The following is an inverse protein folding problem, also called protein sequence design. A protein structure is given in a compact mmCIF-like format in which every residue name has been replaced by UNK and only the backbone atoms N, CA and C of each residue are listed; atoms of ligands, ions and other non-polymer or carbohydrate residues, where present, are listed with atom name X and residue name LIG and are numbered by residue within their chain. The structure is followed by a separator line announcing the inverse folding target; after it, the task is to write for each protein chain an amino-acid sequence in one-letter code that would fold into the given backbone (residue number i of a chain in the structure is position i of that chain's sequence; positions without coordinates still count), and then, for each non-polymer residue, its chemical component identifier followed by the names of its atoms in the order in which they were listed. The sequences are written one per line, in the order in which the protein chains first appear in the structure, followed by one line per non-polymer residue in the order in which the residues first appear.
data_IF_205586894096
#
_entry.id   IF_205586894096
#
_cell.length_a   1.000
_cell.length_b   1.000
_cell.length_c   1.000
_cell.angle_alpha   90.00
_cell.angle_beta   90.00
_cell.angle_gamma   90.00
#
_symmetry.space_group_name_H-M   'P 1'
#
loop_
_entity.id
_entity.type
_entity.pdbx_description
1 polymer ?
#
# COMPACT_ATOMS: atom_id res chain seq x y z
N UNK A 1 -8.27 1.71 -5.15
CA UNK A 1 -9.88 1.39 -5.65
C UNK A 1 -10.84 2.11 -5.14
N UNK A 2 -12.37 1.80 -5.57
CA UNK A 2 -13.19 2.88 -4.78
C UNK A 2 -13.90 1.88 -3.92
N UNK A 3 -14.01 2.01 -2.29
CA UNK A 3 -14.24 1.62 -1.43
C UNK A 3 -15.51 1.53 -1.43
N UNK A 4 -16.24 2.18 -2.12
CA UNK A 4 -18.09 2.17 -1.64
C UNK A 4 -18.35 1.16 -2.64
N UNK A 5 -17.88 1.08 -4.11
CA UNK A 5 -17.59 0.03 -5.33
C UNK A 5 -17.34 -1.12 -5.45
N UNK A 6 -16.26 -1.02 -4.84
CA UNK A 6 -15.19 -2.17 -5.21
C UNK A 6 -14.38 -1.91 -6.16
N UNK A 7 -14.52 -1.34 -7.33
CA UNK A 7 -13.68 -1.05 -8.93
C UNK A 7 -12.45 -0.26 -8.46
N UNK A 8 -11.63 -1.05 -9.47
CA UNK A 8 -10.47 -1.02 -9.40
C UNK A 8 -10.06 0.29 -10.07
N UNK A 9 -8.64 0.94 -9.68
CA UNK A 9 -8.51 2.25 -10.20
C UNK A 9 -8.43 1.52 -11.84
N UNK A 10 -8.43 2.92 -12.54
CA UNK A 10 -8.89 2.59 -14.40
C UNK A 10 -7.51 2.32 -14.75
N UNK A 11 -6.21 2.81 -13.85
CA UNK A 11 -5.04 2.88 -14.70
C UNK A 11 -4.50 2.04 -13.31
N UNK A 12 -3.12 0.61 -14.00
CA UNK A 12 -2.44 0.15 -12.75
C UNK A 12 -0.98 1.33 -12.81
N UNK A 13 -0.13 0.93 -11.77
CA UNK A 13 0.97 1.63 -11.24
C UNK A 13 0.84 2.46 -10.24
N UNK A 14 -0.35 2.43 -9.20
CA UNK A 14 -0.55 2.99 -7.75
C UNK A 14 0.25 2.46 -6.89
N UNK A 15 0.50 1.06 -7.20
CA UNK A 15 1.27 0.23 -6.13
C UNK A 15 2.79 0.52 -5.94
N UNK A 16 3.05 0.50 -7.26
CA UNK A 16 4.74 0.80 -7.71
C UNK A 16 5.24 2.02 -6.84
N UNK A 17 4.47 3.46 -7.21
CA UNK A 17 4.03 4.62 -6.52
C UNK A 17 3.97 4.79 -4.87
N UNK A 18 3.46 4.00 -4.29
CA UNK A 18 3.38 3.98 -2.76
C UNK A 18 4.52 3.12 -2.48
N UNK A 19 5.07 1.78 -3.48
CA UNK A 19 6.29 1.31 -3.04
C UNK A 19 7.34 2.31 -2.51
N UNK A 20 7.55 2.95 -4.10
CA UNK A 20 9.14 4.00 -3.88
C UNK A 20 8.43 4.99 -2.57
N UNK A 21 7.64 5.86 -2.64
CA UNK A 21 7.58 6.29 -1.36
C UNK A 21 7.77 5.97 0.47
N UNK A 22 7.14 4.40 0.23
CA UNK A 22 7.57 3.74 1.15
C UNK A 22 8.87 3.39 1.57
N UNK A 23 9.56 3.64 0.57
CA UNK A 23 10.84 2.53 0.44
C UNK A 23 11.65 4.20 1.05
N UNK A 24 11.40 5.51 0.87
CA UNK A 24 11.80 6.92 1.30
C UNK A 24 11.80 6.83 2.89
N UNK A 25 10.28 6.24 3.17
CA UNK A 25 9.97 6.39 4.82
C UNK A 25 10.91 5.05 5.44
N UNK A 26 11.78 4.42 4.66
CA UNK A 26 12.42 3.14 5.46
C UNK A 26 11.39 2.09 5.59
N UNK A 27 10.60 1.86 4.87
CA UNK A 27 9.61 0.48 4.75
C UNK A 27 9.50 -0.07 3.86
N UNK A 28 10.27 -1.60 3.62
CA UNK A 28 9.43 -2.00 2.08
C UNK A 28 8.50 -2.92 1.88
N UNK A 29 7.98 -2.73 0.63
CA UNK A 29 6.33 -3.27 0.32
C UNK A 29 6.38 -4.25 -1.06
N UNK A 30 5.85 -5.04 -1.07
CA UNK A 30 5.65 -5.87 -2.40
C UNK A 30 4.76 -5.15 -3.21
N UNK A 31 4.75 -4.19 -4.31
CA UNK A 31 3.53 -4.01 -5.27
C UNK A 31 3.37 -5.08 -6.02
N UNK A 32 2.33 -5.28 -6.59
CA UNK A 32 2.08 -5.87 -7.41
C UNK A 32 0.05 -5.70 -8.06
N UNK A 33 0.13 -5.71 -9.50
CA UNK A 33 -0.89 -5.18 -10.19
C UNK A 33 -1.59 -6.67 -10.58
N UNK A 34 -2.71 -6.61 -11.19
CA UNK A 34 -3.98 -7.67 -11.58
C UNK A 34 -4.50 -8.04 -10.85
N UNK A 35 -4.97 -8.14 -9.58
CA UNK A 35 -5.61 -8.72 -8.57
C UNK A 35 -6.82 -9.31 -9.05
N UNK A 36 -8.13 -8.39 -9.72
CA UNK A 36 -8.98 -8.51 -10.16
C UNK A 36 -9.08 -9.65 -11.73
N UNK A 37 -8.37 -9.45 -13.03
CA UNK A 37 -8.32 -10.10 -13.96
C UNK A 37 -7.18 -10.01 -14.57
N UNK A 38 -5.92 -10.02 -13.87
CA UNK A 38 -4.44 -9.86 -14.77
C UNK A 38 -4.31 -8.94 -15.06
N UNK A 39 -4.73 -7.97 -15.30
CA UNK A 39 -4.35 -6.85 -15.69
C UNK A 39 -4.66 -5.34 -14.64
N UNK A 40 -5.79 -5.28 -14.03
CA UNK A 40 -6.45 -4.26 -13.17
C UNK A 40 -6.69 -4.71 -11.71
N UNK A 41 -6.32 -3.95 -10.97
CA UNK A 41 -6.02 -4.16 -9.51
C UNK A 41 -4.85 -4.06 -9.03
N UNK A 42 -4.67 -3.17 -7.94
CA UNK A 42 -3.06 -2.66 -8.10
C UNK A 42 -3.36 -3.23 -6.10
N UNK A 43 -1.95 -3.85 -5.74
CA UNK A 43 -2.08 -4.28 -4.48
C UNK A 43 -0.96 -4.11 -3.94
N UNK A 44 -0.76 -3.86 -2.64
CA UNK A 44 0.58 -4.05 -1.89
C UNK A 44 0.58 -5.09 -0.82
N UNK A 45 1.37 -6.14 -1.00
CA UNK A 45 2.06 -6.84 0.29
C UNK A 45 2.85 -6.44 1.60
N UNK A 46 2.73 -6.96 2.60
CA UNK A 46 3.47 -6.39 3.78
C UNK A 46 3.54 -7.47 4.24
N UNK A 47 4.96 -7.85 4.60
CA UNK A 47 5.54 -9.19 5.40
C UNK A 47 6.52 -8.98 6.53
N UNK A 48 5.34 -8.48 7.33
CA UNK A 48 6.51 -8.33 8.56
C UNK A 48 6.87 -9.51 9.08
N UNK A 49 8.05 -9.92 10.20
CA UNK A 49 8.75 -10.80 11.39
C UNK A 49 7.31 -11.65 11.47
N UNK A 50 6.97 -12.82 12.23
CA UNK A 50 6.17 -13.26 12.87
C UNK A 50 6.88 -12.73 14.60
N UNK A 51 7.92 -12.22 14.93
CA UNK A 51 8.61 -11.40 16.10
C UNK A 51 8.19 -9.87 16.08
N UNK A 52 7.64 -9.59 15.24
CA UNK A 52 7.28 -8.30 15.48
C UNK A 52 6.11 -7.53 16.82
N UNK A 53 6.37 -6.77 17.60
CA UNK A 53 6.29 -6.31 18.58
C UNK A 53 4.73 -5.40 18.23
N UNK A 54 3.82 -4.73 19.41
CA UNK A 54 2.77 -4.13 18.77
C UNK A 54 3.32 -2.57 18.36
N UNK A 55 4.32 -1.89 19.07
CA UNK A 55 5.38 -0.52 18.87
C UNK A 55 5.71 -0.72 17.47
N UNK A 56 6.29 -1.73 17.00
CA UNK A 56 7.44 -1.85 15.57
C UNK A 56 5.44 -2.08 14.65
N UNK A 57 4.65 -2.89 14.69
CA UNK A 57 3.49 -2.47 13.63
C UNK A 57 2.54 -1.11 13.47
N UNK A 58 2.81 -0.45 14.87
CA UNK A 58 2.30 1.53 14.75
C UNK A 58 3.58 2.18 14.17
N UNK A 59 4.79 1.55 13.76
CA UNK A 59 5.29 2.44 13.47
C UNK A 59 5.11 1.87 11.65
N UNK A 60 5.27 0.50 11.25
CA UNK A 60 4.90 0.51 10.28
C UNK A 60 3.79 0.95 9.64
N UNK A 61 2.79 0.70 10.33
CA UNK A 61 1.50 1.83 10.05
C UNK A 61 2.01 3.20 9.67
N UNK A 62 2.62 4.18 10.45
CA UNK A 62 2.48 4.83 10.99
C UNK A 62 4.04 5.61 9.00
N UNK A 63 4.35 4.75 8.84
CA UNK A 63 5.43 4.69 7.54
C UNK A 63 4.40 4.82 6.05
N UNK A 64 3.69 3.45 6.63
CA UNK A 64 2.39 3.56 5.50
C UNK A 64 1.59 4.30 5.44
N UNK A 65 1.03 5.03 6.30
CA UNK A 65 0.34 6.21 5.96
C UNK A 65 0.69 7.39 5.44
N UNK A 66 1.88 7.50 5.88
CA UNK A 66 2.59 9.20 5.30
C UNK A 66 2.55 8.60 3.99
N UNK A 67 4.05 7.27 3.39
CA UNK A 67 3.78 6.99 2.07
C UNK A 67 2.37 7.16 1.30
N UNK A 68 1.24 7.09 1.61
CA UNK A 68 -0.03 7.24 0.66
C UNK A 68 -0.23 8.28 0.91
N UNK A 69 -0.33 8.94 1.94
CA UNK A 69 -0.52 10.22 1.77
C UNK A 69 0.47 11.23 0.34
N UNK A 70 1.40 11.18 0.88
CA UNK A 70 2.78 11.15 -0.66
C UNK A 70 2.02 11.04 -1.63
N UNK A 71 1.19 10.17 -2.26
CA UNK A 71 0.42 9.51 -3.21
C UNK A 71 -0.92 10.39 -3.40
N UNK A 72 -1.58 10.88 -2.81
CA UNK A 72 -2.56 11.26 -3.15
C UNK A 72 -3.50 10.79 -2.32
N UNK A 73 -3.55 9.32 -1.79
CA UNK A 73 -4.34 8.81 -0.97
C UNK A 73 -4.62 8.41 0.25
N UNK A 74 -5.71 9.46 0.69
CA UNK A 74 -6.71 9.08 1.89
C UNK A 74 -7.17 7.81 1.94
N UNK A 75 -6.41 6.96 3.29
CA UNK A 75 -7.14 5.94 3.76
C UNK A 75 -8.70 6.49 4.77
N UNK A 76 -9.70 6.09 4.47
CA UNK A 76 -10.90 6.49 5.85
C UNK A 76 -10.72 5.37 6.94
N UNK A 77 -10.55 6.68 7.92
CA UNK A 77 -10.63 5.53 9.24
C UNK A 77 -11.70 5.49 9.85
#
# INVERSE_FOLDING_TARGET
GDPATGQALARPGLADRVAAAAREEGLLTYPGSGAVDGVRGDHLLLGPPLSITPAEVDLLLERLDRALARTGIAVPG
#
